data_IF_625799366342
#
_entry.id   IF_625799366342
#
_cell.length_a   1.000
_cell.length_b   1.000
_cell.length_c   1.000
_cell.angle_alpha   90.00
_cell.angle_beta   90.00
_cell.angle_gamma   90.00
#
_symmetry.space_group_name_H-M   'P 1'
#
loop_
_entity.id
_entity.type
_entity.pdbx_description
1 polymer ?
#
# COMPACT_ATOMS: atom_id res chain seq x y z
N UNK A 1 10.28 50.27 -0.88
CA UNK A 1 9.45 49.12 -0.23
C UNK A 1 8.75 47.93 -1.59
N UNK A 2 9.29 46.69 -0.99
CA UNK A 2 9.35 45.69 -1.93
C UNK A 2 7.85 45.26 -1.73
N UNK A 3 7.76 45.34 -3.49
CA UNK A 3 6.21 44.27 -4.31
C UNK A 3 6.66 43.02 -3.60
N UNK A 4 5.60 42.41 -2.65
CA UNK A 4 5.25 41.01 -2.17
C UNK A 4 4.49 40.63 -3.17
N UNK A 5 4.98 39.02 -4.21
CA UNK A 5 4.30 38.63 -5.35
C UNK A 5 2.96 38.17 -4.39
N UNK A 6 1.66 39.28 -4.41
CA UNK A 6 0.80 38.68 -4.49
C UNK A 6 0.00 37.40 -5.74
N UNK A 7 0.07 36.67 -5.23
CA UNK A 7 -0.51 35.23 -5.96
C UNK A 7 -1.81 35.18 -5.83
N UNK A 8 -3.31 35.31 -6.29
CA UNK A 8 -4.33 35.11 -5.71
C UNK A 8 -4.75 35.79 -4.11
N UNK A 9 -4.43 37.12 -4.21
CA UNK A 9 -5.06 37.72 -3.01
C UNK A 9 -4.75 37.51 -1.38
N UNK A 10 -3.93 36.09 -1.09
CA UNK A 10 -3.37 36.09 -0.15
C UNK A 10 -1.88 36.07 -0.17
N UNK A 11 -1.50 36.37 1.03
CA UNK A 11 -0.15 36.32 1.30
C UNK A 11 0.69 34.98 1.91
N UNK A 12 1.70 34.81 0.93
CA UNK A 12 2.57 33.26 0.52
C UNK A 12 2.74 33.25 2.00
N UNK A 13 2.88 33.98 2.96
CA UNK A 13 2.92 33.50 4.58
C UNK A 13 1.28 32.24 4.80
N UNK A 14 0.62 33.61 4.55
CA UNK A 14 -0.83 32.00 4.83
C UNK A 14 -0.94 31.28 3.55
N UNK A 15 -0.60 30.85 2.60
CA UNK A 15 -0.59 30.25 1.60
C UNK A 15 0.22 28.76 2.21
N UNK A 16 1.61 29.36 2.55
CA UNK A 16 2.46 28.26 3.43
C UNK A 16 2.20 27.31 4.99
N UNK A 17 0.85 28.31 5.62
CA UNK A 17 0.46 28.22 6.76
C UNK A 17 -0.90 27.01 6.20
N UNK A 18 -1.68 27.43 5.20
CA UNK A 18 -2.97 26.93 5.24
C UNK A 18 -2.96 25.48 4.56
N UNK A 19 -1.84 25.49 3.29
CA UNK A 19 -1.36 24.41 2.10
C UNK A 19 -0.65 22.90 3.04
N UNK A 20 -0.35 22.83 4.04
CA UNK A 20 0.38 22.07 5.28
C UNK A 20 -1.05 21.04 5.66
N UNK A 21 -2.26 21.94 6.31
CA UNK A 21 -3.13 21.76 6.50
C UNK A 21 -3.99 21.16 5.73
N UNK A 22 -4.13 21.40 4.82
CA UNK A 22 -5.31 21.07 3.39
C UNK A 22 -5.01 19.70 2.84
N UNK A 23 -3.11 20.12 2.63
CA UNK A 23 -2.75 18.44 2.40
C UNK A 23 -2.79 17.24 3.25
N UNK A 24 -2.55 17.74 4.42
CA UNK A 24 -3.13 16.66 5.60
C UNK A 24 -4.46 16.38 5.80
N UNK A 25 -5.51 17.37 5.25
CA UNK A 25 -6.50 16.81 5.30
C UNK A 25 -7.09 15.72 4.47
N UNK A 26 -6.71 16.07 3.04
CA UNK A 26 -6.55 15.42 1.84
C UNK A 26 -6.20 13.77 1.87
N UNK A 27 -5.09 13.92 2.68
CA UNK A 27 -4.09 12.81 2.95
C UNK A 27 -4.96 12.10 3.48
N UNK A 28 -5.71 12.17 4.65
CA UNK A 28 -6.38 11.82 5.78
C UNK A 28 -7.65 11.37 5.47
N UNK A 29 -8.63 12.05 3.95
CA UNK A 29 -9.88 11.37 3.43
C UNK A 29 -9.35 10.30 2.52
N UNK A 30 -8.12 10.51 1.92
CA UNK A 30 -7.85 9.48 0.83
C UNK A 30 -7.22 8.15 1.96
N UNK A 31 -6.73 8.18 2.76
CA UNK A 31 -6.55 7.09 3.74
C UNK A 31 -7.92 6.27 4.38
N UNK A 32 -9.07 7.08 4.68
CA UNK A 32 -10.21 6.95 5.11
C UNK A 32 -11.11 6.27 4.12
N UNK A 33 -11.11 6.69 2.85
CA UNK A 33 -11.69 6.59 1.69
C UNK A 33 -11.15 5.30 0.77
N UNK A 34 -10.08 4.81 1.02
CA UNK A 34 -8.84 4.47 0.55
C UNK A 34 -9.28 2.88 -0.10
N UNK A 35 -10.36 1.98 0.55
CA UNK A 35 -10.13 1.06 0.61
C UNK A 35 -11.58 0.78 -0.40
N UNK A 36 -12.19 2.13 -0.23
CA UNK A 36 -13.18 2.46 -1.30
C UNK A 36 -12.76 2.68 -2.37
N UNK A 37 -11.88 3.59 -2.47
CA UNK A 37 -11.03 4.14 -3.81
C UNK A 37 -10.64 3.03 -4.78
N UNK A 38 -9.54 2.22 -3.64
CA UNK A 38 -9.28 0.71 -4.07
C UNK A 38 -10.20 -0.12 -5.17
N UNK A 39 -11.28 0.02 -4.63
CA UNK A 39 -12.52 -1.42 -4.93
C UNK A 39 -13.01 -0.72 -6.56
N UNK A 40 -13.35 0.51 -6.18
CA UNK A 40 -13.72 1.26 -7.52
C UNK A 40 -12.51 1.31 -8.45
N UNK A 41 -11.16 1.40 -8.42
CA UNK A 41 -10.31 1.45 -9.29
C UNK A 41 -10.49 0.25 -10.26
N UNK A 42 -10.21 -0.68 -9.00
CA UNK A 42 -10.49 -2.35 -9.72
C UNK A 42 -11.56 -2.39 -10.46
N UNK A 43 -12.62 -2.04 -10.23
CA UNK A 43 -14.10 -2.14 -10.83
C UNK A 43 -13.72 -1.56 -12.56
N UNK A 44 -13.43 0.16 -11.87
CA UNK A 44 -13.48 0.55 -13.25
C UNK A 44 -12.13 0.38 -14.29
N UNK A 45 -11.03 -0.71 -13.57
CA UNK A 45 -9.56 -1.60 -14.70
C UNK A 45 -10.57 -2.31 -15.28
N UNK A 46 -11.50 -3.05 -14.64
CA UNK A 46 -12.20 -4.30 -15.19
C UNK A 46 -13.26 -3.86 -16.13
N UNK A 47 -13.99 -2.21 -16.07
CA UNK A 47 -14.54 -1.91 -17.55
C UNK A 47 -14.06 -1.52 -18.36
N UNK A 48 -12.39 -0.74 -18.43
CA UNK A 48 -11.81 -0.23 -19.29
C UNK A 48 -10.88 -1.33 -20.50
N UNK A 49 -10.72 -2.37 -19.15
CA UNK A 49 -9.59 -3.21 -19.91
C UNK A 49 -9.68 -4.35 -19.56
N UNK A 50 -10.96 -5.02 -18.99
CA UNK A 50 -11.46 -6.08 -19.25
C UNK A 50 -12.25 -6.30 -20.39
N UNK A 51 -12.41 -8.00 -20.73
CA UNK A 51 -12.61 -7.73 -22.30
C UNK A 51 -13.40 -9.33 -21.99
N UNK A 52 -14.51 -9.39 -21.61
CA UNK A 52 -15.06 -10.55 -21.29
C UNK A 52 -15.39 -11.28 -22.67
N UNK A 53 -14.67 -11.31 -24.05
CA UNK A 53 -15.09 -12.18 -25.18
C UNK A 53 -14.02 -12.94 -24.95
N UNK A 54 -12.42 -12.62 -24.47
CA UNK A 54 -11.24 -13.13 -25.09
C UNK A 54 -10.72 -13.46 -22.76
N UNK A 55 -11.55 -13.61 -21.76
CA UNK A 55 -11.54 -14.15 -20.80
C UNK A 55 -10.20 -13.51 -19.97
N UNK A 56 -9.96 -12.43 -20.36
CA UNK A 56 -8.98 -11.33 -19.73
C UNK A 56 -9.30 -10.08 -19.34
N UNK A 57 -8.77 -10.62 -17.71
CA UNK A 57 -9.20 -9.88 -16.43
C UNK A 57 -8.27 -8.62 -15.76
N UNK A 58 -8.72 -7.71 -15.75
CA UNK A 58 -7.60 -6.59 -15.64
C UNK A 58 -6.24 -7.11 -14.45
N UNK A 59 -7.03 -7.84 -13.74
CA UNK A 59 -6.22 -8.63 -12.68
C UNK A 59 -5.20 -9.01 -12.79
N UNK A 60 -5.42 -9.89 -14.12
CA UNK A 60 -4.35 -10.78 -14.62
C UNK A 60 -2.99 -10.06 -15.30
N UNK A 61 -3.71 -8.90 -15.81
CA UNK A 61 -2.75 -7.55 -16.47
C UNK A 61 -2.36 -6.62 -15.52
N UNK A 62 -2.38 -6.88 -14.12
CA UNK A 62 -1.79 -6.12 -13.14
C UNK A 62 -0.01 -6.45 -12.63
N UNK A 63 0.25 -7.76 -12.96
CA UNK A 63 1.04 -8.60 -13.10
C UNK A 63 2.36 -8.25 -14.83
N UNK A 64 3.38 -7.68 -15.26
CA UNK A 64 3.80 -8.03 -16.15
C UNK A 64 3.68 -9.68 -16.26
N UNK A 65 3.94 -10.00 -17.33
CA UNK A 65 3.77 -11.12 -18.25
C UNK A 65 5.60 -11.58 -17.87
N UNK A 66 6.10 -12.60 -16.93
CA UNK A 66 7.34 -12.92 -17.31
C UNK A 66 7.77 -13.83 -18.44
N UNK A 67 8.41 -13.37 -19.61
CA UNK A 67 8.92 -14.65 -20.75
C UNK A 67 9.25 -16.22 -19.70
N UNK A 68 7.95 -16.90 -20.26
CA UNK A 68 8.53 -18.24 -19.63
C UNK A 68 10.22 -18.77 -19.68
N UNK A 69 10.87 -18.95 -19.56
CA UNK A 69 12.24 -19.77 -20.21
C UNK A 69 11.93 -21.10 -20.17
N UNK A 70 10.62 -21.97 -21.17
CA UNK A 70 10.27 -22.80 -21.05
C UNK A 70 10.74 -23.62 -22.47
N UNK A 71 10.91 -24.55 -22.75
CA UNK A 71 10.54 -24.88 -24.44
C UNK A 71 9.72 -25.32 -24.40
N UNK A 72 8.59 -25.15 -24.97
CA UNK A 72 7.59 -25.90 -25.76
C UNK A 72 7.38 -27.38 -26.39
N UNK A 73 8.13 -27.76 -26.61
CA UNK A 73 8.86 -28.84 -27.27
C UNK A 73 9.62 -29.96 -26.72
N UNK A 74 9.86 -30.28 -25.91
CA UNK A 74 10.92 -30.96 -25.42
C UNK A 74 11.08 -32.21 -25.61
N UNK A 75 11.86 -33.03 -25.88
CA UNK A 75 12.01 -34.28 -26.08
C UNK A 75 11.53 -35.07 -24.60
N UNK A 76 10.45 -35.69 -24.66
CA UNK A 76 10.14 -36.07 -22.94
C UNK A 76 11.40 -37.79 -23.20
N UNK A 77 11.50 -38.44 -24.17
CA UNK A 77 12.24 -39.45 -23.90
C UNK A 77 13.86 -39.45 -23.31
N UNK A 78 13.97 -38.31 -24.20
CA UNK A 78 15.58 -37.78 -23.81
C UNK A 78 15.71 -37.38 -22.60
N UNK A 79 14.80 -36.45 -22.28
CA UNK A 79 14.85 -36.26 -20.77
C UNK A 79 14.64 -37.04 -19.67
N UNK A 80 13.40 -37.97 -19.91
CA UNK A 80 13.53 -38.90 -18.99
C UNK A 80 14.56 -39.68 -18.32
N UNK A 81 15.31 -40.19 -19.78
CA UNK A 81 16.64 -41.06 -19.54
C UNK A 81 17.61 -39.90 -18.78
N UNK A 82 18.29 -38.64 -19.15
CA UNK A 82 18.70 -38.14 -18.57
C UNK A 82 18.38 -37.54 -16.93
N UNK A 83 17.29 -37.80 -16.66
CA UNK A 83 16.75 -37.75 -15.26
C UNK A 83 16.74 -38.89 -14.39
N UNK A 84 17.00 -40.21 -14.96
CA UNK A 84 16.95 -41.74 -14.84
C UNK A 84 18.23 -41.89 -14.54
N UNK A 85 19.12 -41.39 -15.52
CA UNK A 85 20.79 -41.78 -15.08
C UNK A 85 21.22 -40.91 -14.52
N UNK A 86 20.77 -39.87 -14.17
CA UNK A 86 21.32 -38.48 -13.03
C UNK A 86 20.38 -38.62 -11.69
N UNK A 87 19.66 -39.47 -11.56
CA UNK A 87 18.77 -40.13 -10.27
C UNK A 87 19.54 -40.62 -8.84
N UNK A 88 20.87 -40.38 -9.27
CA UNK A 88 22.05 -41.14 -8.23
C UNK A 88 23.24 -39.85 -8.17
N UNK A 89 23.09 -38.78 -9.01
CA UNK A 89 24.39 -38.14 -8.78
C UNK A 89 24.41 -36.83 -8.19
N UNK A 90 23.74 -35.69 -7.96
CA UNK A 90 23.52 -34.49 -8.18
C UNK A 90 22.84 -33.82 -6.85
N UNK A 91 22.38 -34.42 -5.84
CA UNK A 91 21.68 -33.23 -5.09
C UNK A 91 22.43 -33.96 -3.95
N UNK A 92 22.66 -32.63 -3.17
CA UNK A 92 23.11 -32.87 -1.58
C UNK A 92 21.90 -33.27 -0.48
N UNK A 93 20.50 -33.06 -0.88
CA UNK A 93 19.12 -34.47 -0.77
C UNK A 93 19.17 -35.35 -0.85
N UNK A 94 20.22 -35.58 -2.40
CA UNK A 94 19.74 -37.41 -2.73
C UNK A 94 19.75 -38.52 -1.47
N UNK A 95 20.64 -38.43 -1.06
CA UNK A 95 20.67 -39.13 0.59
C UNK A 95 19.53 -39.55 1.34
N UNK A 96 18.36 -38.75 1.08
CA UNK A 96 17.11 -38.77 2.26
C UNK A 96 16.34 -39.59 1.18
N UNK A 97 16.13 -39.50 0.21
CA UNK A 97 15.07 -40.29 -1.07
C UNK A 97 15.90 -41.50 -1.75
N UNK A 98 16.97 -41.91 -1.02
CA UNK A 98 17.70 -43.08 -1.75
C UNK A 98 16.88 -44.56 -1.78
N UNK A 99 15.84 -44.37 -1.26
CA UNK A 99 14.77 -45.66 -1.16
C UNK A 99 13.68 -45.99 -1.67
N UNK A 100 13.26 -44.53 -2.60
CA UNK A 100 12.09 -44.61 -3.59
C UNK A 100 13.12 -44.76 -4.69
N UNK A 101 12.39 -46.11 -5.30
CA UNK A 101 12.28 -46.37 -6.79
C UNK A 101 11.81 -45.36 -7.87
N UNK A 102 12.79 -44.43 -8.29
CA UNK A 102 12.04 -43.40 -9.20
C UNK A 102 11.29 -44.34 -10.33
N UNK A 103 10.27 -44.25 -10.23
CA UNK A 103 9.23 -44.84 -11.37
C UNK A 103 9.60 -43.97 -12.78
N UNK A 104 10.32 -44.53 -13.61
CA UNK A 104 10.15 -43.94 -15.11
C UNK A 104 8.84 -43.32 -15.55
N UNK A 105 7.94 -44.48 -15.57
CA UNK A 105 7.00 -43.90 -15.48
C UNK A 105 5.68 -41.95 -14.53
N UNK A 106 6.07 -42.61 -13.39
CA UNK A 106 5.80 -40.71 -12.83
C UNK A 106 6.97 -39.72 -13.26
N UNK A 107 8.33 -40.20 -13.37
CA UNK A 107 9.10 -38.96 -14.04
C UNK A 107 8.63 -38.29 -15.73
N UNK A 108 7.89 -39.65 -16.80
CA UNK A 108 7.47 -38.88 -17.52
C UNK A 108 5.98 -38.53 -17.62
N UNK A 109 5.33 -38.78 -16.44
CA UNK A 109 4.40 -37.80 -16.44
C UNK A 109 4.33 -36.33 -16.42
N UNK A 110 5.41 -36.51 -14.91
CA UNK A 110 5.94 -35.22 -14.44
C UNK A 110 6.44 -34.47 -15.23
N UNK A 111 6.98 -34.34 -17.04
CA UNK A 111 7.58 -34.26 -17.99
C UNK A 111 6.35 -33.97 -18.79
N UNK A 112 5.48 -34.93 -19.05
CA UNK A 112 4.07 -34.24 -19.59
C UNK A 112 3.45 -33.22 -19.04
N UNK A 113 3.34 -33.15 -18.03
CA UNK A 113 2.57 -32.43 -17.44
C UNK A 113 3.28 -30.97 -17.03
N UNK A 114 4.56 -31.05 -16.75
CA UNK A 114 5.20 -30.04 -16.77
C UNK A 114 5.32 -29.02 -18.17
N UNK A 115 4.91 -29.95 -19.35
CA UNK A 115 5.14 -29.42 -20.68
C UNK A 115 4.19 -28.88 -21.19
N UNK A 116 2.82 -29.38 -20.37
CA UNK A 116 1.56 -29.22 -20.71
C UNK A 116 1.45 -27.57 -20.34
N UNK A 117 1.67 -27.46 -19.16
CA UNK A 117 1.81 -26.65 -18.07
C UNK A 117 2.51 -25.15 -18.76
N UNK A 118 3.80 -25.60 -19.47
CA UNK A 118 4.51 -24.51 -20.35
C UNK A 118 3.97 -23.93 -21.34
N UNK A 119 2.87 -24.73 -21.74
CA UNK A 119 2.25 -25.01 -23.28
C UNK A 119 0.76 -23.32 -22.83
N UNK A 120 0.26 -23.64 -21.57
CA UNK A 120 -0.98 -23.02 -21.29
C UNK A 120 0.06 -21.44 -20.41
N UNK A 121 1.25 -21.32 -20.15
CA UNK A 121 1.77 -20.62 -19.43
C UNK A 121 2.48 -19.27 -20.36
N UNK A 122 3.01 -19.87 -21.66
CA UNK A 122 3.03 -19.51 -23.27
C UNK A 122 1.70 -18.76 -24.26
N UNK A 123 0.63 -19.60 -23.95
CA UNK A 123 -0.20 -19.05 -24.74
C UNK A 123 -1.11 -18.20 -23.91
N UNK A 124 -1.00 -17.95 -22.65
CA UNK A 124 -1.17 -17.13 -21.77
C UNK A 124 -0.66 -15.84 -22.06
N UNK A 125 0.55 -16.20 -21.98
CA UNK A 125 1.89 -14.70 -22.60
C UNK A 125 1.34 -14.31 -23.67
N UNK A 126 1.40 -14.60 -24.58
CA UNK A 126 0.73 -14.24 -26.03
C UNK A 126 -0.19 -13.42 -26.15
N UNK A 127 -1.50 -13.96 -25.45
CA UNK A 127 -2.41 -13.56 -25.55
C UNK A 127 -2.59 -12.31 -24.47
N UNK A 128 -2.23 -11.83 -23.15
CA UNK A 128 -1.69 -11.05 -22.11
C UNK A 128 -0.81 -9.98 -23.06
N UNK A 129 0.66 -10.42 -23.65
CA UNK A 129 1.46 -9.18 -24.40
C UNK A 129 0.68 -8.29 -25.19
N UNK A 130 -0.46 -9.14 -25.98
CA UNK A 130 -0.84 -8.68 -27.21
C UNK A 130 -2.22 -7.48 -26.92
N UNK A 131 -2.27 -7.62 -25.34
CA UNK A 131 -3.28 -6.59 -25.08
C UNK A 131 -2.45 -5.38 -24.09
N UNK A 132 -1.32 -5.84 -23.99
CA UNK A 132 -0.85 -4.67 -22.86
C UNK A 132 -0.49 -2.90 -24.16
N UNK A 133 -1.65 -2.70 -23.70
CA UNK A 133 -1.49 -0.62 -24.42
C UNK A 133 -1.11 0.15 -23.33
N UNK A 134 -0.36 0.92 -23.81
CA UNK A 134 0.44 2.10 -23.20
C UNK A 134 -0.23 2.85 -21.95
N UNK A 135 -1.39 3.11 -22.23
CA UNK A 135 -2.68 3.51 -21.09
C UNK A 135 -2.75 2.28 -20.07
N UNK A 136 -2.82 1.08 -20.32
CA UNK A 136 -2.58 0.01 -19.21
C UNK A 136 -1.18 0.28 -18.45
N UNK A 137 -0.13 0.60 -19.02
CA UNK A 137 1.07 0.54 -17.87
C UNK A 137 0.94 2.03 -17.54
N UNK A 138 0.58 3.03 -17.95
CA UNK A 138 0.12 4.05 -17.33
C UNK A 138 -1.21 4.36 -16.19
N UNK A 139 -1.89 3.40 -16.17
CA UNK A 139 -2.78 3.44 -14.75
C UNK A 139 -2.23 2.45 -14.18
N UNK A 140 -1.63 0.89 -14.38
CA UNK A 140 -0.97 0.45 -13.42
C UNK A 140 0.16 1.20 -12.48
N UNK A 141 0.72 2.02 -13.36
CA UNK A 141 1.87 2.69 -12.21
C UNK A 141 1.12 4.04 -11.34
N UNK A 142 0.05 4.76 -11.92
CA UNK A 142 -0.97 5.38 -10.88
C UNK A 142 -1.18 4.31 -9.83
N UNK A 143 -1.97 3.16 -10.08
CA UNK A 143 -2.68 2.71 -9.33
C UNK A 143 -1.53 1.78 -7.99
N UNK A 144 -0.42 1.46 -8.67
CA UNK A 144 0.45 1.10 -7.76
C UNK A 144 0.93 2.53 -6.62
N UNK A 145 1.40 2.94 -7.21
CA UNK A 145 1.83 4.61 -6.39
C UNK A 145 0.55 5.02 -5.53
N UNK A 146 -0.53 4.66 -5.71
CA UNK A 146 -1.45 5.21 -4.91
C UNK A 146 -1.87 3.83 -4.21
N UNK A 147 -1.60 2.68 -4.16
CA UNK A 147 -1.55 1.90 -3.39
C UNK A 147 -0.63 1.60 -2.09
N UNK A 148 0.91 2.10 -3.14
CA UNK A 148 1.88 2.47 -2.12
C UNK A 148 1.80 3.66 -0.66
N UNK A 149 1.08 4.86 -1.28
CA UNK A 149 0.72 5.72 -0.12
C UNK A 149 -0.43 5.44 0.69
N UNK A 150 -1.36 4.50 0.05
CA UNK A 150 -2.42 3.95 0.94
C UNK A 150 -1.93 2.89 1.89
N UNK A 151 -0.94 2.24 1.66
CA UNK A 151 -1.08 0.83 2.17
C UNK A 151 -0.16 1.71 3.58
N UNK A 152 0.82 2.41 2.95
CA UNK A 152 1.94 3.11 4.32
C UNK A 152 0.56 3.99 5.40
N UNK A 153 0.01 4.81 4.87
CA UNK A 153 -1.05 5.32 5.74
C UNK A 153 -2.24 4.58 5.75
N UNK A 154 -2.39 3.55 5.92
CA UNK A 154 -3.41 2.64 6.69
C UNK A 154 -2.40 1.81 7.80
N UNK A 155 -1.00 1.36 7.45
CA UNK A 155 -0.38 0.98 8.73
C UNK A 155 -0.28 1.58 9.47
N UNK A 156 -0.30 2.88 9.36
CA UNK A 156 0.34 3.86 10.49
C UNK A 156 -0.88 4.93 10.49
N UNK A 157 -1.68 4.14 10.05
CA UNK A 157 -3.18 5.34 10.43
C UNK A 157 -3.73 6.08 11.68
N UNK A 158 -3.05 5.08 12.89
CA UNK A 158 -3.24 6.03 14.28
C UNK A 158 -1.83 6.76 14.13
N UNK A 159 -1.01 6.60 13.88
CA UNK A 159 0.36 7.87 14.36
C UNK A 159 -0.02 8.66 13.38
N UNK A 160 -0.29 8.73 11.94
CA UNK A 160 -0.91 9.78 11.02
C UNK A 160 -1.88 10.83 11.73
N UNK A 161 -2.84 9.90 12.53
CA UNK A 161 -4.24 10.87 12.99
C UNK A 161 -3.19 11.76 14.50
N UNK A 162 -3.04 10.81 14.72
CA UNK A 162 -1.96 11.59 16.70
C UNK A 162 -1.06 13.52 15.96
N UNK A 163 -0.53 12.58 14.41
CA UNK A 163 0.44 13.87 14.16
C UNK A 163 -0.51 14.77 13.64
N UNK A 164 -1.45 14.34 12.86
CA UNK A 164 -2.13 15.53 12.51
C UNK A 164 -3.14 16.52 13.01
N UNK A 165 -3.22 15.79 14.38
CA UNK A 165 -3.86 16.49 15.47
C UNK A 165 -2.58 17.39 16.67
N UNK A 166 -1.76 16.45 16.52
CA UNK A 166 -0.37 17.53 17.39
C UNK A 166 -0.08 19.17 16.45
N UNK A 167 0.08 18.57 14.90
CA UNK A 167 0.13 19.85 14.47
C UNK A 167 -0.67 20.60 14.25
N UNK A 168 -2.10 20.60 14.51
CA UNK A 168 -3.50 21.23 14.22
C UNK A 168 -3.36 21.97 15.42
N UNK A 169 -3.45 20.87 16.61
CA UNK A 169 -3.17 22.11 18.43
C UNK A 169 -2.09 23.08 18.53
N UNK A 170 -1.19 22.67 17.79
CA UNK A 170 0.58 23.55 18.03
C UNK A 170 0.08 24.86 16.70
N UNK A 171 -0.40 24.71 15.22
CA UNK A 171 -1.14 25.93 14.69
C UNK A 171 -2.04 26.62 15.95
N UNK A 172 -3.15 26.04 15.62
CA UNK A 172 -4.26 26.97 16.46
C UNK A 172 -3.82 27.14 17.78
N UNK A 173 -3.12 26.68 18.84
CA UNK A 173 -2.13 27.07 20.33
C UNK A 173 -1.52 28.29 19.38
N UNK A 174 -0.79 28.58 18.93
CA UNK A 174 -0.26 29.56 18.43
C UNK A 174 -0.52 30.59 17.54
N UNK A 175 -1.62 30.32 17.14
CA UNK A 175 -2.30 31.07 16.18
C UNK A 175 -3.55 31.93 17.23
N UNK A 176 -3.44 31.21 18.02
CA UNK A 176 -5.07 31.55 19.64
C UNK A 176 -6.12 31.83 18.37
N UNK A 177 -6.52 30.69 17.63
CA UNK A 177 -7.39 30.47 17.19
C UNK A 177 -8.35 29.30 17.77
N UNK A 178 -8.20 29.53 19.11
CA UNK A 178 -9.23 28.56 19.59
C UNK A 178 -10.69 28.80 19.68
N UNK A 179 -11.41 28.22 19.80
CA UNK A 179 -12.85 28.78 19.57
C UNK A 179 -13.63 29.01 21.47
N UNK A 180 -13.33 30.06 21.86
CA UNK A 180 -13.91 30.92 22.64
C UNK A 180 -15.19 31.71 22.63
N UNK A 181 -16.09 31.62 23.24
CA UNK A 181 -17.38 32.72 23.35
C UNK A 181 -17.08 33.70 23.79
N UNK A 182 -15.98 34.35 24.06
CA UNK A 182 -15.57 35.78 24.18
C UNK A 182 -14.29 35.64 23.74
N UNK A 183 -13.76 36.31 23.03
CA UNK A 183 -11.96 36.37 22.82
C UNK A 183 -11.80 37.71 23.71
N UNK A 184 -10.56 36.91 24.43
CA UNK A 184 -9.87 38.23 25.22
C UNK A 184 -9.46 39.30 24.57
N UNK A 185 -9.51 40.68 25.30
CA UNK A 185 -9.29 42.25 24.52
C UNK A 185 -8.18 42.33 25.61
N UNK A 186 -8.01 42.36 26.68
CA UNK A 186 -7.55 42.33 28.03
C UNK A 186 -6.54 41.88 28.43
N UNK A 187 -4.89 42.84 28.35
CA UNK A 187 -3.96 42.07 29.38
C UNK A 187 -3.88 41.09 30.28
N UNK A 188 -5.17 41.16 30.92
CA UNK A 188 -5.69 40.46 31.94
C UNK A 188 -6.59 38.63 31.87
N UNK A 189 -7.07 39.12 30.66
CA UNK A 189 -8.02 38.41 29.59
C UNK A 189 -6.98 37.41 29.16
N UNK A 190 -5.64 37.03 28.59
CA UNK A 190 -5.12 36.77 27.93
C UNK A 190 -4.27 35.75 29.03
N UNK A 191 -3.65 36.92 30.53
CA UNK A 191 -3.33 35.65 31.78
C UNK A 191 -3.99 34.86 32.20
N UNK A 192 -5.16 34.91 32.72
CA UNK A 192 -6.64 34.46 32.82
C UNK A 192 -6.93 32.91 31.91
N UNK A 193 -6.92 33.35 30.71
CA UNK A 193 -7.18 31.93 29.45
C UNK A 193 -5.81 31.26 29.67
N UNK A 194 -4.64 32.08 29.46
CA UNK A 194 -3.57 30.68 29.50
C UNK A 194 -3.46 30.35 30.09
N UNK A 195 -3.89 29.98 31.70
CA UNK A 195 -3.50 29.79 32.99
C UNK A 195 -4.36 28.61 32.75
N UNK A 196 -6.03 29.25 32.82
CA UNK A 196 -6.91 27.85 32.92
C UNK A 196 -6.48 26.85 31.63
N UNK A 197 -6.29 27.01 30.33
CA UNK A 197 -6.22 26.53 29.45
C UNK A 197 -4.81 25.11 29.71
N UNK A 198 -3.68 26.16 30.06
CA UNK A 198 -2.57 25.18 31.00
C UNK A 198 -3.01 24.35 32.05
N UNK A 199 -4.27 24.64 32.95
CA UNK A 199 -4.66 23.77 33.59
C UNK A 199 -5.86 22.58 33.56
N UNK A 200 -6.19 22.98 32.10
CA UNK A 200 -7.15 22.09 31.77
C UNK A 200 -6.09 20.71 30.79
N UNK A 201 -5.40 21.37 30.39
CA UNK A 201 -4.72 20.39 29.47
C UNK A 201 -3.61 19.67 30.37
N UNK A 202 -3.54 20.15 31.21
CA UNK A 202 -2.29 19.07 32.63
C UNK A 202 -3.71 18.57 32.95
N UNK A 203 -5.20 18.69 33.35
CA UNK A 203 -5.97 17.14 33.37
C UNK A 203 -5.93 16.50 33.02
N UNK A 204 -6.21 16.98 31.16
CA UNK A 204 -6.19 15.90 30.63
C UNK A 204 -5.10 14.85 30.32
N UNK A 205 -3.70 15.51 30.71
CA UNK A 205 -2.09 14.63 30.45
C UNK A 205 -2.34 13.79 31.60
N UNK A 206 -2.99 14.32 33.12
CA UNK A 206 -3.11 13.33 34.07
C UNK A 206 -3.41 12.28 33.70
N UNK A 207 -4.95 12.42 33.25
CA UNK A 207 -6.14 11.17 33.07
C UNK A 207 -5.76 10.48 32.22
N UNK A 208 -4.67 10.38 30.97
CA UNK A 208 -4.18 9.84 29.93
C UNK A 208 -3.45 9.14 30.52
N UNK A 209 -2.26 9.81 31.52
CA UNK A 209 -1.22 8.75 32.20
C UNK A 209 -1.67 7.72 33.14
N UNK A 210 -3.20 8.22 33.83
CA UNK A 210 -3.21 7.19 34.64
C UNK A 210 -4.76 6.37 33.88
N UNK A 211 -4.43 6.38 32.29
CA UNK A 211 -4.90 5.57 31.90
C UNK A 211 -4.30 4.54 31.35
N UNK A 212 -2.86 5.33 30.77
CA UNK A 212 -1.83 3.91 30.39
C UNK A 212 -1.09 3.23 31.30
N UNK A 213 -0.99 4.00 32.40
CA UNK A 213 -1.11 2.79 33.46
C UNK A 213 -2.06 1.59 33.75
N UNK A 214 -3.26 1.91 33.85
CA UNK A 214 -4.34 1.31 33.77
C UNK A 214 -4.01 -0.23 32.76
N UNK A 215 -3.55 0.53 31.18
CA UNK A 215 -3.49 -0.85 30.41
C UNK A 215 -2.32 -1.33 30.76
N UNK A 216 -0.89 -1.25 31.03
CA UNK A 216 0.41 -1.67 31.44
C UNK A 216 -0.22 -2.68 32.52
N UNK A 217 -0.83 -2.21 33.28
CA UNK A 217 -1.52 -3.18 34.59
C UNK A 217 -2.40 -4.23 34.29
N UNK A 218 -3.48 -4.28 32.94
CA UNK A 218 -4.25 -5.12 32.69
C UNK A 218 -3.51 -5.95 31.95
N UNK A 219 -2.17 -6.42 31.74
CA UNK A 219 -1.67 -7.32 31.06
C UNK A 219 -1.96 -7.96 29.68
N UNK A 220 -2.53 -7.27 28.60
CA UNK A 220 -3.33 -7.39 27.82
C UNK A 220 -1.74 -7.09 26.58
N UNK A 221 -1.24 -7.49 26.06
CA UNK A 221 -0.29 -6.90 24.91
C UNK A 221 -0.83 -6.01 24.16
N UNK A 222 -0.11 -5.43 24.58
CA UNK A 222 0.18 -4.04 23.26
C UNK A 222 0.28 -4.20 22.07
#
# INVERSE_FOLDING_TARGET
MNQKPVFLNRSLSEWLSSLPVLMLLILTLVIGTGEMIHGQLLRMGERIFGDPATGVQYFMLRADPAKPDCNTNPDIEAEVQKKVNNAGQDDAFGGLFADEVVDPEAVRQSLLTARDQCIQKNEAYVKLTKHITPTLKAYRSFETSFFGIFRFGTENRSVILILMVAIAATTTTLGLHHIALRPPSTKTDFKVYSIAMVAANALLLASSISYWKLQLASGIPI
#
